data_IF_169501668708
#
_entry.id   IF_169501668708
#
_cell.length_a   1.000
_cell.length_b   1.000
_cell.length_c   1.000
_cell.angle_alpha   90.00
_cell.angle_beta   90.00
_cell.angle_gamma   90.00
#
_symmetry.space_group_name_H-M   'P 1'
#
loop_
_entity.id
_entity.type
_entity.pdbx_description
1 polymer ?
#
# COMPACT_ATOMS: atom_id res chain seq x y z
N UNK A 1 41.18 -46.72 -11.01
CA UNK A 1 39.89 -46.33 -11.77
C UNK A 1 38.54 -47.37 -11.00
N UNK A 2 38.28 -47.50 -9.78
CA UNK A 2 36.92 -47.92 -9.24
C UNK A 2 36.36 -47.69 -7.96
N UNK A 3 37.03 -46.30 -7.68
CA UNK A 3 36.43 -45.67 -5.99
C UNK A 3 35.56 -44.16 -6.62
N UNK A 4 35.58 -43.94 -7.16
CA UNK A 4 34.61 -42.52 -7.86
C UNK A 4 32.68 -42.78 -7.70
N UNK A 5 32.96 -44.25 -7.65
CA UNK A 5 31.31 -44.12 -8.28
C UNK A 5 30.18 -44.53 -6.85
N UNK A 6 31.00 -44.47 -5.54
CA UNK A 6 30.36 -44.59 -3.98
C UNK A 6 29.59 -42.61 -4.16
N UNK A 7 29.69 -41.83 -4.42
CA UNK A 7 29.26 -40.42 -4.02
C UNK A 7 28.55 -39.93 -5.10
N UNK A 8 28.78 -40.45 -5.82
CA UNK A 8 27.20 -40.47 -7.32
C UNK A 8 25.40 -40.60 -7.33
N UNK A 9 25.58 -40.98 -5.84
CA UNK A 9 23.96 -40.73 -5.28
C UNK A 9 23.48 -39.55 -4.34
N UNK A 10 24.22 -39.09 -3.90
CA UNK A 10 23.77 -38.45 -2.58
C UNK A 10 23.50 -36.61 -3.56
N UNK A 11 23.63 -36.13 -5.11
CA UNK A 11 23.39 -34.76 -5.25
C UNK A 11 21.78 -35.22 -6.52
N UNK A 12 21.18 -35.28 -6.01
CA UNK A 12 19.94 -35.12 -6.44
C UNK A 12 18.45 -34.46 -5.67
N UNK A 13 18.86 -33.79 -4.40
CA UNK A 13 17.80 -33.52 -3.72
C UNK A 13 17.23 -31.74 -3.85
N UNK A 14 16.13 -32.22 -5.06
CA UNK A 14 15.29 -31.26 -5.02
C UNK A 14 15.03 -29.62 -4.72
N UNK A 15 16.37 -29.23 -5.92
CA UNK A 15 16.15 -27.57 -5.97
C UNK A 15 14.57 -27.21 -6.39
N UNK A 16 13.51 -27.36 -5.90
CA UNK A 16 12.21 -27.11 -6.37
C UNK A 16 11.66 -26.28 -5.17
N UNK A 17 12.43 -25.11 -5.20
CA UNK A 17 11.83 -23.65 -5.07
C UNK A 17 11.25 -22.78 -6.10
N UNK A 18 9.98 -23.53 -5.84
CA UNK A 18 9.19 -23.18 -7.14
C UNK A 18 9.03 -21.66 -6.70
N UNK A 19 9.54 -20.63 -7.59
CA UNK A 19 9.20 -19.27 -7.71
C UNK A 19 7.91 -19.36 -7.88
N UNK A 20 7.19 -19.09 -7.14
CA UNK A 20 5.86 -18.40 -7.43
C UNK A 20 5.24 -17.40 -7.74
N UNK A 21 5.44 -16.74 -9.22
CA UNK A 21 5.10 -15.86 -9.66
C UNK A 21 3.78 -15.35 -9.40
N UNK A 22 3.74 -13.89 -8.76
CA UNK A 22 3.09 -13.43 -8.31
C UNK A 22 2.38 -12.65 -9.28
N UNK A 23 1.00 -12.64 -9.49
CA UNK A 23 0.28 -12.23 -10.99
C UNK A 23 0.60 -11.02 -10.68
N UNK A 24 1.50 -10.21 -10.96
CA UNK A 24 1.23 -8.30 -11.03
C UNK A 24 -0.07 -8.07 -11.54
N UNK A 25 -1.04 -7.98 -10.90
CA UNK A 25 -2.36 -7.48 -11.83
C UNK A 25 -2.01 -5.67 -11.57
N UNK A 26 -1.95 -5.39 -12.81
CA UNK A 26 -1.47 -3.61 -13.42
C UNK A 26 -3.12 -3.12 -13.26
N UNK A 27 -3.94 -2.81 -12.15
CA UNK A 27 -4.93 -2.00 -11.74
C UNK A 27 -4.10 -0.69 -12.14
N UNK A 28 -4.00 0.06 -12.72
CA UNK A 28 -3.66 1.60 -12.76
C UNK A 28 -4.54 2.34 -12.43
N UNK A 29 -5.69 2.17 -11.84
CA UNK A 29 -6.34 3.47 -10.75
C UNK A 29 -6.96 2.35 -9.97
N UNK A 30 -6.78 2.55 -8.76
CA UNK A 30 -7.43 2.05 -7.41
C UNK A 30 -8.21 3.71 -7.18
N UNK A 31 -9.70 3.15 -7.43
CA UNK A 31 -10.70 4.11 -7.32
C UNK A 31 -10.98 4.59 -5.81
N UNK A 32 -10.18 6.03 -5.82
CA UNK A 32 -10.38 6.78 -4.56
C UNK A 32 -11.06 7.96 -4.64
N UNK A 33 -11.83 8.09 -3.70
CA UNK A 33 -13.14 9.16 -3.49
C UNK A 33 -13.32 9.71 -2.59
N UNK A 34 -13.65 10.96 -2.24
CA UNK A 34 -13.79 11.97 -1.01
C UNK A 34 -15.07 11.23 -0.38
N UNK A 35 -14.95 11.14 0.95
CA UNK A 35 -16.29 11.14 1.28
C UNK A 35 -17.16 12.06 2.36
N UNK A 36 -15.93 12.28 3.05
CA UNK A 36 -16.11 13.61 3.76
C UNK A 36 -14.98 14.11 4.43
N UNK A 37 -15.04 15.53 4.53
CA UNK A 37 -13.76 16.34 5.50
C UNK A 37 -14.36 17.06 6.41
N UNK A 38 -13.39 16.29 8.04
CA UNK A 38 -13.90 17.49 8.73
C UNK A 38 -12.56 18.17 9.18
N UNK A 39 -12.47 19.72 8.56
CA UNK A 39 -11.68 20.49 8.87
C UNK A 39 -9.76 20.37 8.46
N UNK A 40 -8.88 20.15 8.99
CA UNK A 40 -7.49 20.21 7.78
C UNK A 40 -7.05 19.03 8.53
N UNK A 41 -7.70 18.03 9.05
CA UNK A 41 -7.04 17.38 10.47
C UNK A 41 -7.07 15.68 9.80
N UNK A 42 -8.47 15.62 9.53
CA UNK A 42 -8.94 14.37 9.22
C UNK A 42 -10.06 14.53 7.90
N UNK A 43 -9.98 13.29 6.89
CA UNK A 43 -10.15 13.68 5.99
C UNK A 43 -11.15 11.32 5.78
N UNK A 44 -11.77 11.25 5.41
CA UNK A 44 -12.57 9.94 4.97
C UNK A 44 -13.01 9.70 3.59
N UNK A 45 -12.15 8.56 3.23
CA UNK A 45 -11.92 8.19 1.70
C UNK A 45 -12.56 7.10 1.51
N UNK A 46 -13.09 6.75 0.55
CA UNK A 46 -13.65 5.12 -0.55
C UNK A 46 -12.81 4.89 -0.84
N UNK A 47 -12.29 3.54 -0.88
CA UNK A 47 -11.15 3.48 -1.55
C UNK A 47 -11.78 1.79 -2.05
N UNK A 48 -11.45 1.35 -3.22
CA UNK A 48 -11.75 0.24 -3.65
C UNK A 48 -9.84 -0.44 -3.83
N UNK A 49 -10.00 -1.96 -3.63
CA UNK A 49 -8.68 -2.97 -3.40
C UNK A 49 -9.40 -4.31 -4.42
N UNK A 50 -7.82 -4.65 -4.34
CA UNK A 50 -7.77 -5.66 -4.97
C UNK A 50 -7.26 -6.62 -4.88
N UNK A 51 -7.01 -8.26 -4.95
CA UNK A 51 -5.93 -9.25 -4.36
C UNK A 51 -6.34 -10.68 -4.03
N UNK A 52 -5.31 -11.44 -3.76
CA UNK A 52 -5.63 -12.64 -3.91
C UNK A 52 -6.40 -13.11 -2.89
N UNK A 53 -6.40 -12.83 -1.74
CA UNK A 53 -7.40 -13.03 -0.57
C UNK A 53 -8.12 -11.66 -0.26
N UNK A 54 -9.02 -11.68 0.67
CA UNK A 54 -9.87 -10.87 1.46
C UNK A 54 -9.09 -9.71 1.58
N UNK A 55 -8.42 -10.26 2.90
CA UNK A 55 -7.27 -9.43 3.92
C UNK A 55 -6.20 -8.71 2.72
N UNK A 56 -5.71 -9.52 1.42
CA UNK A 56 -5.33 -8.19 0.93
C UNK A 56 -5.97 -7.72 0.15
N UNK A 57 -7.21 -7.58 0.04
CA UNK A 57 -8.14 -6.51 -0.99
C UNK A 57 -8.15 -5.15 -0.23
N UNK A 58 -8.47 -5.71 1.07
CA UNK A 58 -8.62 -4.70 2.13
C UNK A 58 -7.44 -3.75 1.86
N UNK A 59 -5.78 -4.58 2.62
CA UNK A 59 -4.98 -3.88 2.25
C UNK A 59 -4.16 -3.30 1.50
N UNK A 60 -4.84 -3.73 0.35
CA UNK A 60 -4.39 -2.78 -0.99
C UNK A 60 -5.35 -1.72 -1.24
N UNK A 61 -6.63 -1.76 -0.35
CA UNK A 61 -7.67 -0.22 -0.43
C UNK A 61 -6.80 1.07 -0.04
N UNK A 62 -6.48 0.11 1.32
CA UNK A 62 -5.28 0.78 2.44
C UNK A 62 -4.52 1.84 1.58
N UNK A 63 -3.97 1.14 1.32
CA UNK A 63 -2.73 1.49 0.53
C UNK A 63 -2.90 2.20 -0.44
N UNK A 64 -3.76 2.21 -1.70
CA UNK A 64 -4.25 2.72 -2.45
C UNK A 64 -4.93 4.31 -1.59
N UNK A 65 -5.66 4.36 -0.39
CA UNK A 65 -5.68 5.78 -0.57
C UNK A 65 -4.50 6.51 0.16
N UNK A 66 -3.75 5.70 0.67
CA UNK A 66 -2.21 6.40 1.70
C UNK A 66 -1.79 6.99 -0.03
N UNK A 67 -1.54 5.84 -1.25
CA UNK A 67 -0.32 6.30 -2.03
C UNK A 67 -1.64 7.65 -2.84
N UNK A 68 -2.67 8.13 -3.21
CA UNK A 68 -3.19 9.00 -3.31
C UNK A 68 -3.20 10.47 -2.78
N UNK A 69 -3.36 10.20 -1.34
CA UNK A 69 -2.90 11.21 -0.61
C UNK A 69 -1.80 11.56 -0.44
N UNK A 70 -0.80 10.74 -0.59
CA UNK A 70 0.73 10.84 -0.66
C UNK A 70 1.61 11.71 -2.64
N UNK A 71 1.25 11.22 -3.31
CA UNK A 71 1.38 11.32 -4.51
C UNK A 71 0.36 12.34 -5.71
N UNK A 72 -1.11 11.56 -5.38
CA UNK A 72 -1.93 12.70 -6.16
C UNK A 72 -2.83 13.76 -5.78
N UNK A 73 -2.97 13.76 -4.59
CA UNK A 73 -4.23 14.66 -3.67
C UNK A 73 -5.02 13.96 -3.93
N UNK A 74 -6.33 14.94 -3.48
CA UNK A 74 -7.31 13.96 -3.37
C UNK A 74 -8.44 15.14 -3.91
N UNK A 75 -9.00 15.32 -5.13
CA UNK A 75 -9.82 15.92 -5.87
C UNK A 75 -11.20 16.64 -4.47
N UNK A 76 -11.59 18.02 -4.86
CA UNK A 76 -12.05 18.88 -3.97
C UNK A 76 -11.98 18.50 -2.49
N UNK A 77 -10.96 18.16 -1.76
CA UNK A 77 -10.59 18.27 -0.40
C UNK A 77 -9.97 19.72 -0.48
N UNK A 78 -8.93 19.58 1.29
CA UNK A 78 -8.22 20.39 1.61
C UNK A 78 -6.84 19.81 1.21
N UNK A 79 -6.90 18.70 1.07
CA UNK A 79 -5.86 17.65 0.81
C UNK A 79 -5.47 17.39 -1.01
N UNK A 80 -6.21 18.64 -1.66
CA UNK A 80 -6.49 18.08 -3.33
C UNK A 80 -4.48 18.56 -4.08
N UNK A 81 -3.68 19.16 -3.38
CA UNK A 81 -1.85 18.26 -3.75
C UNK A 81 -1.78 16.92 -3.08
N UNK A 82 -0.53 16.57 -3.71
CA UNK A 82 -0.10 15.49 -2.68
C UNK A 82 0.74 16.25 -1.36
N UNK A 83 0.90 15.33 -0.51
CA UNK A 83 1.46 15.80 0.50
C UNK A 83 2.81 15.41 0.31
N UNK A 84 3.34 14.43 -0.41
CA UNK A 84 4.77 14.88 -0.55
C UNK A 84 5.44 15.15 -2.14
N UNK A 85 5.34 14.63 -2.99
CA UNK A 85 5.54 14.35 -4.45
C UNK A 85 4.62 14.17 -5.46
N UNK A 86 4.31 14.42 -6.47
CA UNK A 86 4.18 13.87 -7.86
C UNK A 86 4.70 12.82 -8.21
N UNK A 87 6.12 12.60 -8.34
CA UNK A 87 6.85 12.04 -8.86
C UNK A 87 7.07 10.95 -7.92
N UNK A 88 6.31 9.61 -7.89
CA UNK A 88 5.76 8.44 -6.84
C UNK A 88 7.41 7.50 -6.59
N UNK A 89 7.95 7.56 -8.26
CA UNK A 89 9.34 6.60 -8.45
C UNK A 89 10.43 7.59 -8.11
N UNK A 90 10.66 8.55 -7.86
CA UNK A 90 11.55 9.61 -7.19
C UNK A 90 11.29 9.42 -5.41
N UNK A 91 10.34 10.05 -5.40
CA UNK A 91 9.86 10.06 -3.98
C UNK A 91 10.11 8.41 -2.61
N UNK A 92 9.16 7.80 -3.47
CA UNK A 92 9.85 6.27 -3.03
C UNK A 92 11.09 5.64 -3.00
N UNK A 93 11.64 5.89 -3.98
CA UNK A 93 13.16 5.35 -4.41
C UNK A 93 13.78 6.05 -3.32
N UNK A 94 13.74 7.40 -3.33
CA UNK A 94 14.82 8.10 -2.36
C UNK A 94 14.49 7.98 -0.70
N UNK A 95 13.34 7.42 -0.06
CA UNK A 95 12.61 6.86 0.91
C UNK A 95 12.34 5.50 0.98
N UNK A 96 13.11 4.76 0.41
CA UNK A 96 12.20 3.24 0.29
C UNK A 96 12.03 2.72 1.69
N UNK A 97 13.31 3.23 2.25
CA UNK A 97 13.23 2.12 3.88
C UNK A 97 11.86 2.36 4.67
N UNK A 98 11.56 3.81 4.91
CA UNK A 98 10.44 5.22 5.12
C UNK A 98 9.08 3.73 4.75
N UNK A 99 8.50 3.99 3.55
CA UNK A 99 7.55 3.09 2.47
C UNK A 99 7.26 1.87 3.16
N UNK A 100 8.78 1.15 2.91
CA UNK A 100 8.34 -0.59 3.58
C UNK A 100 8.14 -0.43 4.82
N UNK A 101 8.84 0.68 5.53
CA UNK A 101 8.07 -0.06 7.07
C UNK A 101 6.45 1.03 7.13
N UNK A 102 6.35 1.53 6.43
CA UNK A 102 4.97 2.56 7.03
C UNK A 102 3.57 1.27 5.83
N UNK A 103 3.94 0.82 5.29
CA UNK A 103 3.13 -0.12 4.09
C UNK A 103 2.39 -1.30 4.98
N UNK A 104 3.99 -1.87 5.67
CA UNK A 104 4.12 -3.15 6.12
C UNK A 104 3.70 -2.64 8.19
N UNK A 105 3.87 -1.52 8.63
CA UNK A 105 3.74 -1.84 9.87
C UNK A 105 3.04 -0.06 11.08
N UNK A 106 3.49 0.65 10.60
CA UNK A 106 2.60 1.60 10.53
C UNK A 106 1.52 2.02 10.00
N UNK A 107 1.28 2.24 8.80
CA UNK A 107 -0.19 2.08 8.21
C UNK A 107 -1.45 2.29 8.62
N UNK A 108 -1.59 1.50 9.12
CA UNK A 108 -2.93 1.24 10.34
C UNK A 108 -3.14 2.67 11.30
N UNK A 109 -1.93 3.06 12.32
CA UNK A 109 -1.83 3.62 12.91
C UNK A 109 -2.17 5.04 12.92
N UNK A 110 -2.51 5.62 11.49
CA UNK A 110 -3.17 7.02 11.17
C UNK A 110 -4.66 6.62 10.58
N UNK A 111 -4.94 5.62 10.35
CA UNK A 111 -6.60 5.11 10.43
C UNK A 111 -7.43 4.78 11.54
N UNK A 112 -7.72 6.36 11.42
CA UNK A 112 -9.02 6.33 12.69
C UNK A 112 -10.82 5.43 12.46
N UNK A 113 -10.79 5.25 11.28
CA UNK A 113 -11.69 4.13 11.21
C UNK A 113 -11.50 3.27 9.81
N UNK A 114 -12.00 2.30 9.88
CA UNK A 114 -12.10 1.48 8.48
C UNK A 114 -13.49 0.43 8.32
N UNK A 115 -14.25 1.08 7.35
CA UNK A 115 -15.52 0.19 7.69
C UNK A 115 -15.19 -0.15 6.20
N UNK A 116 -16.15 -1.64 5.84
CA UNK A 116 -15.90 -2.28 4.51
C UNK A 116 -17.50 -1.92 4.00
N UNK A 117 -17.36 -1.16 2.94
CA UNK A 117 -18.71 -0.52 1.98
C UNK A 117 -19.52 -0.96 1.27
N UNK A 118 -18.51 -2.24 0.72
CA UNK A 118 -19.06 -3.30 -0.02
C UNK A 118 -18.99 -5.16 0.46
N UNK A 119 -19.67 -5.51 0.29
CA UNK A 119 -19.05 -6.78 -0.13
C UNK A 119 -18.07 -7.53 -0.53
N UNK A 120 -17.24 -8.18 -0.46
CA UNK A 120 -16.43 -9.09 -0.64
C UNK A 120 -16.82 -9.46 -2.49
N UNK A 121 -16.77 -9.13 -3.35
CA UNK A 121 -16.78 -9.65 -4.43
C UNK A 121 -15.47 -10.43 -5.12
N UNK A 122 -15.95 -11.70 -5.76
CA UNK A 122 -14.50 -12.92 -6.47
C UNK A 122 -15.30 -13.09 -7.97
N UNK A 123 -13.72 -12.56 -8.56
CA UNK A 123 -13.77 -12.78 -9.96
C UNK A 123 -12.70 -13.52 -10.46
N UNK A 124 -12.69 -14.57 -11.17
CA UNK A 124 -10.97 -14.89 -11.74
C UNK A 124 -10.02 -15.24 -10.63
N UNK A 125 -10.41 -15.65 -9.09
CA UNK A 125 -9.64 -15.97 -8.01
C UNK A 125 -8.80 -14.59 -7.77
N UNK A 126 -9.84 -13.12 -8.20
CA UNK A 126 -9.21 -12.00 -7.69
C UNK A 126 -10.20 -11.87 -6.51
N UNK A 127 -10.62 -11.08 -4.81
CA UNK A 127 -11.00 -10.86 -4.35
C UNK A 127 -11.07 -9.28 -4.91
N UNK A 128 -11.93 -8.54 -4.29
CA UNK A 128 -12.01 -6.77 -4.95
C UNK A 128 -13.20 -6.30 -3.27
N UNK A 129 -13.07 -5.08 -2.95
CA UNK A 129 -13.96 -4.35 -2.17
C UNK A 129 -13.59 -3.24 -1.67
N UNK A 130 -14.62 -2.28 -1.17
CA UNK A 130 -14.33 -0.77 -1.42
C UNK A 130 -14.66 -0.82 0.23
N UNK A 131 -13.91 0.20 0.86
CA UNK A 131 -13.58 0.19 1.88
C UNK A 131 -13.88 1.82 1.93
N UNK A 132 -14.41 2.35 3.28
CA UNK A 132 -14.57 4.00 3.73
C UNK A 132 -13.34 4.15 4.72
N UNK A 133 -12.54 4.84 4.67
CA UNK A 133 -11.54 5.38 5.72
C UNK A 133 -11.24 6.50 6.30
N UNK A 134 -11.48 6.67 7.29
CA UNK A 134 -11.11 7.74 8.27
C UNK A 134 -9.74 8.28 8.33
N UNK A 135 -8.82 9.07 7.72
CA UNK A 135 -7.47 9.33 7.99
C UNK A 135 -7.02 10.54 8.85
N UNK A 136 -6.52 10.68 10.05
CA UNK A 136 -5.66 11.34 10.83
C UNK A 136 -4.51 11.68 9.83
N UNK A 137 -4.56 12.66 8.87
CA UNK A 137 -3.89 13.48 7.88
C UNK A 137 -3.11 14.17 8.75
N UNK A 138 -2.92 14.90 10.30
CA UNK A 138 -2.36 15.78 10.88
C UNK A 138 -1.16 14.78 11.43
N UNK A 139 -1.30 13.86 11.85
CA UNK A 139 -0.50 12.64 12.24
C UNK A 139 0.55 11.80 11.31
N UNK A 140 -0.09 11.69 10.20
CA UNK A 140 0.77 11.58 8.97
C UNK A 140 1.56 12.83 8.26
N UNK A 141 1.36 13.81 8.52
CA UNK A 141 2.04 15.05 8.11
C UNK A 141 2.89 14.83 9.07
N UNK A 142 2.86 15.35 10.04
CA UNK A 142 4.28 14.72 11.42
C UNK A 142 4.97 13.88 11.28
N UNK A 143 4.45 12.89 11.10
CA UNK A 143 5.66 11.14 10.84
C UNK A 143 6.24 11.81 9.22
N UNK A 144 5.77 12.37 8.24
CA UNK A 144 6.26 12.51 7.12
C UNK A 144 7.21 13.57 7.27
N UNK A 145 7.46 14.57 8.21
CA UNK A 145 8.16 15.74 8.85
C UNK A 145 9.34 14.86 9.51
N UNK A 146 8.81 14.49 10.52
CA UNK A 146 9.61 13.64 11.25
C UNK A 146 10.90 12.50 10.93
N UNK A 147 10.20 11.84 9.83
CA UNK A 147 11.04 10.88 8.98
C UNK A 147 12.10 11.83 8.06
N UNK A 148 11.99 12.64 7.72
CA UNK A 148 12.33 13.97 7.17
C UNK A 148 11.95 13.34 5.11
N UNK A 149 11.14 12.74 4.96
CA UNK A 149 9.81 12.38 3.73
C UNK A 149 9.83 13.59 3.43
N UNK A 150 8.88 15.03 4.15
CA UNK A 150 8.74 16.21 3.26
C UNK A 150 9.52 17.77 4.62
N UNK A 151 9.58 18.18 3.89
CA UNK A 151 9.86 19.86 4.88
C UNK A 151 9.18 20.10 5.85
N UNK A 152 9.48 20.47 6.97
CA UNK A 152 8.95 21.05 8.36
C UNK A 152 8.62 22.30 8.15
N UNK A 153 7.41 22.64 7.91
CA UNK A 153 6.34 23.99 8.00
C UNK A 153 7.05 24.55 9.12
N UNK A 154 8.07 25.93 9.24
CA UNK A 154 7.73 26.97 9.84
C UNK A 154 8.82 26.51 10.90
N UNK A 155 9.90 26.79 10.14
CA UNK A 155 11.67 26.78 10.48
C UNK A 155 12.02 27.80 9.78
#
# INVERSE_FOLDING_TARGET
>A
MRDIIKYGSIIIVMIMISCGSKKDYSFTSAEVALVSSSGYETITLRSTGYGESKGESIKNAEISAFKNLFFRGIPSSNFSKPLIDIDETKATSKNQSYFDNFYNKRMKTFISSSYQSTPFQKKGGIYATTVDLKINVSILKRDLEENGVIRKFGL
#
